data_IF_947421668701
#
_entry.id   IF_947421668701
#
_cell.length_a   1.000
_cell.length_b   1.000
_cell.length_c   1.000
_cell.angle_alpha   90.00
_cell.angle_beta   90.00
_cell.angle_gamma   90.00
#
_symmetry.space_group_name_H-M   'P 1'
#
loop_
_entity.id
_entity.type
_entity.pdbx_description
1 polymer ?
#
# COMPACT_ATOMS: atom_id res chain seq x y z
N UNK A 1 -11.82 12.32 -14.89
CA UNK A 1 -12.19 10.84 -14.37
C UNK A 1 -11.55 9.41 -14.03
N UNK A 2 -10.87 9.05 -13.17
CA UNK A 2 -9.56 8.59 -12.57
C UNK A 2 -10.05 6.92 -13.13
N UNK A 3 -9.18 6.01 -13.59
CA UNK A 3 -9.69 5.13 -13.96
C UNK A 3 -9.02 4.28 -13.38
N UNK A 4 -9.60 3.03 -13.49
CA UNK A 4 -8.39 1.62 -12.87
C UNK A 4 -7.64 1.56 -13.13
N UNK A 5 -7.21 1.35 -14.58
CA UNK A 5 -5.68 1.34 -14.90
C UNK A 5 -4.65 2.42 -14.50
N UNK A 6 -5.03 3.92 -13.86
CA UNK A 6 -4.47 5.01 -13.66
C UNK A 6 -4.62 4.78 -11.75
N UNK A 7 -5.59 4.37 -11.49
CA UNK A 7 -5.22 4.23 -10.04
C UNK A 7 -4.50 3.22 -9.49
N UNK A 8 -4.34 1.38 -10.24
CA UNK A 8 -3.69 0.51 -10.39
C UNK A 8 -2.07 0.79 -10.40
N UNK A 9 -1.58 1.71 -11.69
CA UNK A 9 -0.34 2.81 -12.06
C UNK A 9 -0.01 3.64 -11.31
N UNK A 10 -1.07 4.53 -10.11
CA UNK A 10 -0.70 5.00 -9.14
C UNK A 10 -0.14 4.29 -7.83
N UNK A 11 -1.06 3.42 -7.51
CA UNK A 11 -0.42 2.28 -6.58
C UNK A 11 0.95 1.73 -6.58
N UNK A 12 0.85 1.21 -7.83
CA UNK A 12 2.80 0.66 -8.02
C UNK A 12 3.37 2.03 -8.03
N UNK A 13 3.75 3.16 -8.48
CA UNK A 13 4.37 4.45 -8.06
C UNK A 13 4.51 4.44 -6.54
N UNK A 14 3.25 4.54 -5.94
CA UNK A 14 3.61 4.86 -4.35
C UNK A 14 4.22 3.64 -3.84
N UNK A 15 3.85 2.17 -4.05
CA UNK A 15 4.81 0.54 -3.72
C UNK A 15 6.21 1.26 -3.70
N UNK A 16 6.11 1.70 -5.42
CA UNK A 16 7.93 1.82 -5.46
C UNK A 16 8.71 2.92 -4.60
N UNK A 17 8.07 4.18 -4.50
CA UNK A 17 8.04 5.17 -3.61
C UNK A 17 8.34 4.40 -2.06
N UNK A 18 7.67 3.94 -1.65
CA UNK A 18 8.01 2.90 -0.23
C UNK A 18 8.80 2.21 -0.34
N UNK A 19 9.93 1.84 -1.40
CA UNK A 19 10.66 0.41 -1.57
C UNK A 19 12.47 1.59 -1.21
N UNK A 20 12.26 2.93 -1.97
CA UNK A 20 12.96 4.07 -2.43
C UNK A 20 14.11 3.98 -1.06
N UNK A 21 13.69 4.46 0.50
CA UNK A 21 14.29 4.39 1.49
C UNK A 21 15.01 3.41 1.62
N UNK A 22 14.66 2.25 1.36
CA UNK A 22 15.61 1.24 1.99
C UNK A 22 16.69 1.01 0.55
N UNK A 23 16.74 1.49 -0.18
CA UNK A 23 17.43 1.36 -1.59
C UNK A 23 18.38 2.21 -1.34
N UNK A 24 18.28 3.54 -0.58
CA UNK A 24 18.91 4.51 -0.50
C UNK A 24 19.84 4.77 1.06
N UNK A 25 19.21 4.15 1.65
CA UNK A 25 19.86 3.93 3.11
C UNK A 25 20.16 3.11 3.81
N UNK A 26 19.70 1.55 3.39
CA UNK A 26 19.43 0.51 4.15
C UNK A 26 18.08 0.12 5.26
N UNK A 27 18.22 -1.13 5.32
CA UNK A 27 17.49 -1.86 6.14
C UNK A 27 17.80 -1.26 7.09
N UNK A 28 18.90 -0.87 7.93
CA UNK A 28 19.34 -0.40 9.14
C UNK A 28 18.81 1.09 9.86
N UNK A 29 18.49 1.91 8.69
CA UNK A 29 18.23 3.16 9.00
C UNK A 29 16.77 3.40 8.49
N UNK A 30 16.37 2.23 7.93
CA UNK A 30 15.09 2.76 7.72
C UNK A 30 13.98 2.16 9.06
N UNK A 31 15.00 0.81 9.76
CA UNK A 31 14.59 0.24 11.23
C UNK A 31 14.50 1.88 12.17
N UNK A 32 15.43 2.80 12.29
CA UNK A 32 15.52 4.30 12.92
C UNK A 32 14.46 5.09 12.48
N UNK A 33 13.69 4.95 10.98
CA UNK A 33 12.81 5.72 11.01
C UNK A 33 11.34 5.13 11.66
N UNK A 34 11.67 3.89 11.24
CA UNK A 34 10.17 2.97 11.90
C UNK A 34 10.09 2.85 13.42
N UNK A 35 11.22 3.13 14.17
CA UNK A 35 11.18 2.90 15.53
C UNK A 35 11.66 4.11 16.39
N UNK A 36 10.96 5.35 15.75
CA UNK A 36 11.57 7.05 16.58
C UNK A 36 12.93 6.91 16.74
N UNK A 37 13.76 6.20 15.88
CA UNK A 37 15.52 6.77 16.03
C UNK A 37 16.23 5.39 17.01
N UNK A 38 15.71 4.90 17.40
CA UNK A 38 16.47 3.49 18.26
C UNK A 38 16.74 2.64 17.31
N UNK A 39 17.89 2.65 17.32
CA UNK A 39 18.86 1.77 16.79
C UNK A 39 18.31 0.11 17.36
N UNK A 40 17.62 -0.48 17.07
CA UNK A 40 16.92 -1.90 17.01
C UNK A 40 17.80 -2.96 16.33
N UNK A 41 19.42 -2.92 16.39
CA UNK A 41 20.07 -4.32 15.81
C UNK A 41 19.28 -5.49 16.14
N UNK A 42 17.84 -5.48 15.34
CA UNK A 42 17.29 -6.80 15.39
C UNK A 42 16.78 -7.62 14.75
N UNK A 43 18.37 -8.60 14.16
CA UNK A 43 17.90 -9.53 13.00
C UNK A 43 16.85 -10.06 11.89
N UNK A 44 16.00 -10.12 13.01
CA UNK A 44 14.72 -10.84 12.88
C UNK A 44 13.94 -9.13 12.44
N UNK A 45 13.57 -7.84 12.93
CA UNK A 45 13.02 -6.81 12.68
C UNK A 45 13.16 -6.46 10.99
N UNK A 46 14.94 -6.68 11.11
CA UNK A 46 15.78 -6.27 9.33
C UNK A 46 15.32 -7.04 8.24
N UNK A 47 15.25 -8.31 9.06
CA UNK A 47 14.70 -9.37 8.07
C UNK A 47 13.19 -9.33 7.75
N UNK A 48 12.43 -9.00 8.21
CA UNK A 48 11.04 -8.60 8.16
C UNK A 48 10.88 -7.53 7.22
N UNK A 49 11.42 -6.44 7.31
CA UNK A 49 11.53 -5.20 6.63
C UNK A 49 11.84 -5.87 5.44
N UNK A 50 13.10 -6.55 5.13
CA UNK A 50 13.79 -6.64 3.76
C UNK A 50 12.94 -7.48 2.81
N UNK A 51 12.12 -8.22 4.24
CA UNK A 51 10.77 -9.13 3.17
C UNK A 51 9.55 -8.45 2.43
N UNK A 52 9.31 -7.24 3.92
CA UNK A 52 8.36 -6.42 3.42
C UNK A 52 8.49 -5.37 1.95
N UNK A 53 9.99 -4.94 1.72
CA UNK A 53 10.30 -4.76 0.70
C UNK A 53 10.51 -5.67 -0.50
N UNK A 54 10.34 -6.56 -0.40
CA UNK A 54 10.48 -7.43 -1.94
C UNK A 54 9.17 -7.67 -2.10
N UNK A 55 8.31 -7.96 -1.35
CA UNK A 55 6.79 -8.44 -1.40
C UNK A 55 6.13 -6.80 -1.72
N UNK A 56 6.74 -5.43 -1.51
CA UNK A 56 6.18 -4.19 -1.60
C UNK A 56 6.90 -3.93 -3.39
N UNK A 57 7.72 -4.77 -3.77
CA UNK A 57 8.38 -4.30 -4.98
C UNK A 57 7.23 -5.80 -6.07
N UNK A 58 6.93 -6.34 -5.60
CA UNK A 58 6.25 -7.13 -6.28
C UNK A 58 4.49 -7.12 -6.22
N UNK A 59 4.65 -6.29 -5.51
CA UNK A 59 2.89 -5.83 -5.32
C UNK A 59 3.04 -4.61 -6.21
N UNK A 60 4.01 -3.98 -6.55
CA UNK A 60 3.85 -2.64 -7.74
C UNK A 60 3.80 -3.28 -9.17
N UNK A 61 4.36 -4.38 -9.51
CA UNK A 61 4.49 -4.95 -10.67
C UNK A 61 3.08 -5.73 -11.00
N UNK A 62 2.49 -6.21 -9.61
CA UNK A 62 1.12 -6.67 -9.76
C UNK A 62 0.22 -6.07 -10.02
N UNK A 63 0.37 -4.90 -9.41
CA UNK A 63 -0.38 -3.25 -9.95
C UNK A 63 0.01 -3.05 -11.56
N UNK A 64 1.43 -2.71 -11.79
CA UNK A 64 1.34 -2.58 -13.42
C UNK A 64 0.87 -3.47 -14.68
N UNK A 65 0.71 -5.05 -14.01
CA UNK A 65 0.26 -6.16 -15.12
C UNK A 65 -1.42 -5.82 -14.91
N UNK A 66 -1.59 -5.74 -14.02
CA UNK A 66 -3.54 -5.46 -13.24
C UNK A 66 -3.83 -4.32 -14.03
N UNK A 67 -2.66 -2.74 -14.67
CA UNK A 67 -3.05 -1.70 -15.23
C UNK A 67 -3.46 -2.05 -16.59
N UNK A 68 -2.17 -2.74 -16.95
CA UNK A 68 -1.80 -3.07 -18.38
C UNK A 68 -2.49 -3.94 -18.85
N UNK A 69 -2.68 -4.93 -18.31
CA UNK A 69 -3.23 -6.62 -19.36
C UNK A 69 -4.52 -7.08 -18.95
N UNK A 70 -5.62 -6.65 -18.07
CA UNK A 70 -6.42 -7.06 -17.56
C UNK A 70 -8.06 -6.17 -17.88
N UNK A 71 -8.79 -6.83 -17.72
CA UNK A 71 -10.16 -6.16 -18.12
C UNK A 71 -10.55 -5.02 -17.51
N UNK A 72 -11.44 -4.01 -16.63
CA UNK A 72 -12.19 -3.57 -16.47
C UNK A 72 -12.71 -4.02 -14.99
N UNK A 73 -13.31 -5.19 -15.15
CA UNK A 73 -14.26 -6.40 -14.31
C UNK A 73 -13.18 -6.39 -13.73
N UNK A 74 -12.32 -7.16 -14.03
CA UNK A 74 -10.84 -8.17 -12.91
C UNK A 74 -10.40 -6.36 -12.31
N UNK A 75 -10.01 -5.75 -13.20
CA UNK A 75 -9.58 -4.49 -11.91
C UNK A 75 -10.53 -4.22 -10.63
N UNK A 76 -11.91 -3.80 -11.29
CA UNK A 76 -13.13 -3.40 -10.26
C UNK A 76 -12.73 -4.54 -9.18
N UNK A 77 -13.32 -5.44 -9.68
CA UNK A 77 -12.93 -6.88 -8.46
C UNK A 77 -11.73 -6.96 -7.54
N UNK A 78 -10.28 -6.82 -8.56
CA UNK A 78 -9.36 -6.50 -7.78
C UNK A 78 -9.29 -5.16 -6.61
N UNK A 79 -9.71 -3.92 -7.07
CA UNK A 79 -9.63 -2.94 -6.57
C UNK A 79 -10.51 -2.65 -5.33
N UNK A 80 -11.88 -3.23 -5.41
CA UNK A 80 -12.62 -3.91 -4.40
C UNK A 80 -11.89 -4.18 -2.91
N UNK A 81 -11.42 -5.75 -3.90
CA UNK A 81 -10.51 -6.87 -3.02
C UNK A 81 -9.38 -6.14 -1.75
N UNK A 82 -8.69 -5.03 -2.57
CA UNK A 82 -7.38 -4.34 -2.16
C UNK A 82 -8.32 -3.26 -0.92
N UNK A 83 -9.28 -2.64 -1.27
CA UNK A 83 -10.10 -2.02 -0.40
C UNK A 83 -10.50 -2.81 0.81
N UNK A 84 -11.07 -3.59 1.00
CA UNK A 84 -11.34 -4.75 1.29
C UNK A 84 -10.48 -5.15 2.71
N UNK A 85 -9.16 -5.36 2.06
CA UNK A 85 -7.97 -5.87 2.90
C UNK A 85 -7.11 -4.93 3.73
N UNK A 86 -7.23 -3.76 2.84
CA UNK A 86 -6.53 -2.55 3.16
C UNK A 86 -7.48 -1.91 5.03
N UNK A 87 -8.77 -1.93 4.69
CA UNK A 87 -9.98 -1.71 5.79
C UNK A 87 -9.78 -2.64 6.79
N UNK A 88 -9.97 -3.89 6.41
CA UNK A 88 -9.86 -5.37 7.59
C UNK A 88 -8.36 -4.71 8.38
N UNK A 89 -7.04 -4.54 7.69
CA UNK A 89 -6.11 -4.58 8.44
C UNK A 89 -6.18 -3.35 9.77
N UNK A 90 -6.93 -2.13 8.85
CA UNK A 90 -6.84 -1.44 9.49
C UNK A 90 -7.99 -1.29 11.11
N UNK A 91 -8.69 -2.35 11.09
CA UNK A 91 -9.64 -2.72 12.27
C UNK A 91 -9.15 -3.59 13.00
N UNK A 92 -8.15 -4.33 12.33
CA UNK A 92 -7.53 -5.41 13.47
C UNK A 92 -6.39 -4.55 13.97
N UNK A 93 -5.74 -3.36 13.66
CA UNK A 93 -4.48 -2.62 14.41
C UNK A 93 -6.14 -1.61 15.23
N UNK A 94 -7.12 -1.45 14.60
CA UNK A 94 -7.33 -0.42 15.65
C UNK A 94 -8.02 -1.05 17.23
N UNK A 95 -8.55 -2.49 16.57
CA UNK A 95 -9.23 -3.43 17.62
C UNK A 95 -8.17 -3.84 19.02
N UNK A 96 -6.79 -4.18 18.03
CA UNK A 96 -5.57 -4.96 18.54
C UNK A 96 -4.27 -4.09 18.60
N UNK A 97 -4.22 -2.75 19.12
CA UNK A 97 -2.75 -2.13 18.91
C UNK A 97 -1.46 -2.43 19.62
N UNK A 98 -0.43 -2.48 18.81
CA UNK A 98 0.70 -3.23 19.43
C UNK A 98 1.36 -2.35 20.71
N UNK A 99 0.76 -1.39 21.12
CA UNK A 99 1.98 -0.40 21.52
C UNK A 99 0.97 -0.35 23.12
N UNK A 100 -0.64 -0.55 22.57
CA UNK A 100 -1.89 0.18 23.25
C UNK A 100 -2.24 1.38 23.24
N UNK A 101 -1.26 2.14 22.14
CA UNK A 101 -2.06 3.28 21.52
C UNK A 101 -2.18 2.99 19.91
N UNK A 102 -3.04 3.56 19.62
CA UNK A 102 -3.09 3.46 17.98
C UNK A 102 -2.35 4.45 17.57
N UNK A 103 -1.06 4.61 17.21
CA UNK A 103 -0.33 4.92 15.82
C UNK A 103 -0.05 4.36 14.62
N UNK A 104 -0.70 4.72 13.65
CA UNK A 104 -0.42 4.18 12.15
C UNK A 104 0.94 4.74 11.61
N UNK A 105 1.61 4.01 11.54
CA UNK A 105 3.03 4.23 11.02
C UNK A 105 3.19 5.42 9.98
N UNK A 106 3.65 6.24 10.12
CA UNK A 106 3.48 7.38 8.89
C UNK A 106 3.50 6.72 7.33
N UNK A 107 4.40 6.37 7.41
CA UNK A 107 4.70 5.39 5.92
C UNK A 107 3.27 4.96 5.19
N UNK A 108 2.56 4.11 6.72
CA UNK A 108 1.26 3.55 6.01
C UNK A 108 -0.09 4.41 6.39
N UNK A 109 0.35 5.21 6.84
CA UNK A 109 -0.59 6.04 6.62
C UNK A 109 -0.89 7.40 5.16
N UNK A 110 0.63 7.52 4.65
CA UNK A 110 0.52 7.83 3.21
C UNK A 110 0.20 6.73 2.54
N UNK A 111 0.78 5.88 2.42
CA UNK A 111 0.15 4.82 1.50
C UNK A 111 -1.10 4.72 1.37
N UNK A 112 -1.98 4.36 2.47
CA UNK A 112 -3.80 4.29 2.46
C UNK A 112 -4.20 5.68 1.89
N UNK A 113 -3.74 7.08 2.54
CA UNK A 113 -4.38 8.11 2.02
C UNK A 113 -3.86 8.83 0.43
N UNK A 114 -3.05 7.87 -0.15
CA UNK A 114 -3.05 7.74 -1.46
C UNK A 114 -3.76 6.95 -2.46
N UNK A 115 -3.92 6.00 -1.71
CA UNK A 115 -3.81 4.42 -2.48
C UNK A 115 -5.99 4.24 -2.58
N UNK A 116 -6.33 4.94 -1.45
CA UNK A 116 -7.51 4.78 -0.91
C UNK A 116 -8.53 5.42 -1.84
N UNK A 117 -8.81 6.66 -1.60
CA UNK A 117 -9.08 7.75 -2.24
C UNK A 117 -9.26 7.47 -4.17
N UNK A 118 -7.87 6.97 -4.78
CA UNK A 118 -7.36 6.87 -5.81
C UNK A 118 -8.44 5.65 -6.04
N UNK A 119 -8.66 4.49 -5.94
CA UNK A 119 -9.72 3.44 -5.91
C UNK A 119 -10.74 3.93 -5.62
N UNK A 120 -10.97 4.73 -4.63
CA UNK A 120 -12.97 5.31 -4.57
C UNK A 120 -13.30 6.05 -5.68
N UNK A 121 -12.45 6.47 -6.10
CA UNK A 121 -12.64 7.63 -7.36
C UNK A 121 -13.08 7.13 -8.76
N UNK A 122 -12.17 5.63 -9.04
CA UNK A 122 -12.41 4.69 -10.00
C UNK A 122 -13.48 4.00 -9.46
N UNK A 123 -13.82 3.18 -8.74
CA UNK A 123 -15.08 2.26 -8.17
C UNK A 123 -15.96 3.65 -8.48
N UNK A 124 -16.23 5.00 -8.12
CA UNK A 124 -17.46 5.87 -8.17
C UNK A 124 -17.46 6.42 -9.44
N UNK A 125 -16.67 6.49 -10.05
CA UNK A 125 -16.18 7.05 -11.87
C UNK A 125 -17.01 6.00 -12.37
N UNK A 126 -16.37 4.80 -12.49
CA UNK A 126 -17.28 3.89 -13.43
C UNK A 126 -18.47 3.37 -13.32
N UNK A 127 -19.03 3.55 -12.15
CA UNK A 127 -20.86 3.40 -11.71
C UNK A 127 -21.27 4.98 -12.34
N UNK A 128 -20.89 6.02 -11.98
CA UNK A 128 -21.47 7.07 -13.18
C UNK A 128 -21.61 6.86 -14.34
N UNK A 129 -20.77 6.05 -15.43
CA UNK A 129 -20.43 5.94 -17.10
C UNK A 129 -21.61 5.04 -17.11
N UNK A 130 -22.01 4.00 -15.94
CA UNK A 130 -23.35 3.16 -16.60
C UNK A 130 -25.03 3.65 -16.59
N UNK A 131 -25.28 4.97 -16.33
CA UNK A 131 -26.45 5.82 -15.84
C UNK A 131 -26.72 7.01 -16.50
N UNK A 132 -26.31 7.00 -17.68
CA UNK A 132 -26.70 7.71 -18.94
C UNK A 132 -26.56 7.05 -20.03
#
# INVERSE_FOLDING_TARGET
>A
MVSFATAFKANAAVAFLFCLPNLIVGNDEMVKVFSSGTATNNPMLNHILCIDWIKNVQWAFCCLALASCTDTKTQKSTAIGFMGMMTGALFILVKFPPSGTFELPPPVALYMGVTFPLYTMAIMGADKGKKA
#
